data_IF_505137723959
#
_entry.id   IF_505137723959
#
_cell.length_a   1.000
_cell.length_b   1.000
_cell.length_c   1.000
_cell.angle_alpha   90.00
_cell.angle_beta   90.00
_cell.angle_gamma   90.00
#
_symmetry.space_group_name_H-M   'P 1'
#
loop_
_entity.id
_entity.type
_entity.pdbx_description
1 polymer ?
#
# COMPACT_ATOMS: atom_id res chain seq x y z
N UNK A 1 -23.96 -16.93 3.54
CA UNK A 1 -24.21 -17.18 4.76
C UNK A 1 -23.51 -16.75 5.85
N UNK A 2 -24.47 -16.68 7.18
CA UNK A 2 -23.79 -16.53 8.20
C UNK A 2 -22.20 -16.66 8.86
N UNK A 3 -21.99 -17.35 8.60
CA UNK A 3 -20.78 -18.24 8.94
C UNK A 3 -19.39 -17.77 8.15
N UNK A 4 -19.53 -17.89 6.72
CA UNK A 4 -18.93 -16.96 5.82
C UNK A 4 -18.39 -15.32 6.20
N UNK A 5 -19.82 -15.04 6.37
CA UNK A 5 -19.40 -13.52 6.59
C UNK A 5 -18.56 -13.04 7.96
N UNK A 6 -19.21 -13.68 9.17
CA UNK A 6 -18.57 -14.04 10.15
C UNK A 6 -16.92 -14.26 10.11
N UNK A 7 -16.62 -15.22 9.27
CA UNK A 7 -15.00 -15.66 9.29
C UNK A 7 -14.41 -14.61 8.28
N UNK A 8 -15.16 -14.16 7.65
CA UNK A 8 -14.47 -12.61 6.91
C UNK A 8 -14.61 -11.39 7.30
N UNK A 9 -15.39 -11.02 8.39
CA UNK A 9 -14.76 -10.06 9.66
C UNK A 9 -13.72 -10.37 10.28
N UNK A 10 -13.71 -11.50 10.90
CA UNK A 10 -12.75 -11.64 11.92
C UNK A 10 -11.13 -11.65 11.09
N UNK A 11 -11.07 -11.65 10.18
CA UNK A 11 -9.93 -12.03 9.31
C UNK A 11 -9.41 -10.71 9.26
N UNK A 12 -10.60 -9.36 9.00
CA UNK A 12 -10.19 -8.25 8.30
C UNK A 12 -9.96 -7.64 9.72
N UNK A 13 -10.78 -8.00 10.40
CA UNK A 13 -10.61 -7.21 11.95
C UNK A 13 -8.84 -7.59 12.30
N UNK A 14 -8.50 -9.09 12.59
CA UNK A 14 -6.95 -9.62 13.17
C UNK A 14 -6.09 -8.71 12.01
N UNK A 15 -6.38 -8.93 10.41
CA UNK A 15 -5.45 -8.06 9.21
C UNK A 15 -5.12 -6.76 9.92
N UNK A 16 -6.57 -6.07 10.40
CA UNK A 16 -6.18 -4.75 11.32
C UNK A 16 -5.54 -4.24 11.89
N UNK A 17 -5.56 -5.19 13.62
CA UNK A 17 -4.79 -4.97 14.30
C UNK A 17 -3.18 -5.42 14.17
N UNK A 18 -3.23 -6.25 13.42
CA UNK A 18 -1.51 -6.39 12.78
C UNK A 18 -0.86 -5.06 12.36
N UNK A 19 -1.74 -4.40 11.20
CA UNK A 19 -1.25 -3.35 10.66
C UNK A 19 -1.19 -2.33 11.85
N UNK A 20 -2.18 -2.04 12.91
CA UNK A 20 -1.73 -0.99 13.37
C UNK A 20 -0.85 -1.24 14.95
N UNK A 21 -0.21 -2.43 14.82
CA UNK A 21 0.26 -2.78 15.54
C UNK A 21 1.96 -2.72 15.07
N UNK A 22 2.25 -3.45 13.93
CA UNK A 22 3.22 -3.68 13.37
C UNK A 22 3.38 -2.74 12.21
N UNK A 23 2.51 -2.58 11.57
CA UNK A 23 2.60 -1.64 10.42
C UNK A 23 2.33 -2.02 9.13
N UNK A 24 2.19 -1.54 7.88
CA UNK A 24 1.66 -2.16 6.77
C UNK A 24 2.87 -3.46 6.59
N UNK A 25 3.96 -2.91 6.73
CA UNK A 25 5.48 -3.55 6.09
C UNK A 25 5.49 -4.93 6.71
N UNK A 26 4.38 -5.20 7.79
CA UNK A 26 4.26 -6.57 8.48
C UNK A 26 3.55 -7.67 7.74
N UNK A 27 2.92 -6.88 6.85
CA UNK A 27 2.24 -7.92 5.87
C UNK A 27 3.24 -8.90 4.60
N UNK A 28 3.01 -9.76 4.30
CA UNK A 28 3.14 -10.26 2.91
C UNK A 28 2.87 -9.30 1.55
N UNK A 29 3.39 -9.45 0.73
CA UNK A 29 2.55 -8.56 -0.30
C UNK A 29 1.05 -9.20 -0.81
N UNK A 30 0.41 -10.44 -0.85
CA UNK A 30 -0.66 -10.55 -0.80
C UNK A 30 -1.45 -10.12 -0.17
N UNK A 31 -0.67 -10.50 1.77
CA UNK A 31 -1.45 -9.36 2.55
C UNK A 31 -1.78 -8.15 2.70
N UNK A 32 -0.97 -7.18 1.98
CA UNK A 32 -0.76 -5.78 2.03
C UNK A 32 -1.22 -5.77 0.42
N UNK A 33 -2.29 -5.87 -0.51
CA UNK A 33 -3.21 -6.05 -1.49
C UNK A 33 -4.20 -6.15 -1.05
N UNK A 34 -4.93 -7.40 -0.24
CA UNK A 34 -6.00 -7.70 0.30
C UNK A 34 -6.41 -6.75 1.15
N UNK A 35 -5.22 -6.36 2.43
CA UNK A 35 -5.63 -4.99 2.88
C UNK A 35 -6.40 -3.70 2.18
N UNK A 36 -5.71 -3.37 1.14
CA UNK A 36 -5.67 -2.11 0.40
C UNK A 36 -7.23 -2.63 -0.31
N UNK A 37 -7.22 -4.03 -0.69
CA UNK A 37 -9.03 -4.00 -1.61
C UNK A 37 -9.88 -3.82 -0.56
N UNK A 38 -10.28 -3.97 1.07
CA UNK A 38 -10.62 -3.78 1.52
C UNK A 38 -11.57 -2.41 1.50
N UNK A 39 -10.75 -1.61 1.37
CA UNK A 39 -11.63 0.00 0.54
C UNK A 39 -12.26 -0.22 -0.14
N UNK A 40 -12.53 -0.99 -1.57
CA UNK A 40 -12.79 -0.37 -2.27
C UNK A 40 -14.19 -2.35 -2.39
N UNK A 41 -13.68 -3.10 -1.53
CA UNK A 41 -14.56 -4.30 -1.50
C UNK A 41 -14.87 -4.42 -0.07
N UNK A 42 -16.03 -4.16 0.36
CA UNK A 42 -16.58 -4.00 1.56
C UNK A 42 -17.11 -5.54 2.25
N UNK A 43 -17.37 -6.23 1.07
CA UNK A 43 -17.81 -7.95 1.53
C UNK A 43 -17.25 -8.55 0.73
N UNK A 44 -16.24 -8.15 -0.08
CA UNK A 44 -15.97 -9.36 -0.51
C UNK A 44 -14.69 -9.98 -0.16
N UNK A 45 -14.35 -11.21 -0.40
CA UNK A 45 -13.20 -12.27 -0.59
C UNK A 45 -12.01 -11.44 -1.20
N UNK A 46 -11.15 -10.90 -1.12
CA UNK A 46 -10.02 -10.18 -1.69
C UNK A 46 -8.61 -11.07 -2.09
N UNK A 47 -8.56 -12.00 -0.93
CA UNK A 47 -7.57 -12.66 -0.80
C UNK A 47 -7.27 -13.04 -2.41
N UNK A 48 -8.51 -13.96 -2.82
CA UNK A 48 -8.05 -14.41 -4.30
C UNK A 48 -7.74 -13.51 -5.73
N UNK A 49 -8.12 -12.21 -5.02
CA UNK A 49 -7.88 -11.22 -6.02
C UNK A 49 -6.24 -10.72 -5.65
N UNK A 50 -6.20 -10.71 -4.58
CA UNK A 50 -4.74 -10.31 -4.21
C UNK A 50 -3.77 -11.23 -4.81
N UNK A 51 -4.07 -12.57 -4.89
CA UNK A 51 -3.25 -13.59 -5.51
C UNK A 51 -2.62 -13.61 -6.76
N UNK A 52 -4.40 -13.17 -7.52
CA UNK A 52 -4.31 -13.23 -9.11
C UNK A 52 -3.68 -11.94 -9.66
N UNK A 53 -3.45 -10.65 -9.08
CA UNK A 53 -2.82 -9.61 -9.14
C UNK A 53 -1.32 -9.69 -8.91
N UNK A 54 -1.41 -10.20 -8.13
CA UNK A 54 0.55 -11.21 -7.86
C UNK A 54 0.82 -11.78 -8.96
N UNK A 55 0.42 -12.61 -9.35
CA UNK A 55 0.46 -13.70 -10.57
C UNK A 55 1.09 -12.91 -11.36
N UNK A 56 -0.17 -11.87 -11.88
CA UNK A 56 -0.15 -11.17 -13.10
C UNK A 56 0.81 -10.25 -13.39
N UNK A 57 1.25 -10.01 -12.38
CA UNK A 57 1.97 -8.25 -12.73
C UNK A 57 3.62 -8.91 -11.75
N UNK A 58 3.66 -9.92 -10.88
CA UNK A 58 5.16 -10.14 -10.49
C UNK A 58 5.46 -9.71 -8.82
N UNK A 59 4.85 -8.39 -8.29
CA UNK A 59 5.51 -7.99 -6.79
C UNK A 59 4.17 -6.92 -6.57
N UNK A 60 4.35 -6.61 -5.60
CA UNK A 60 3.67 -5.64 -5.17
C UNK A 60 3.78 -4.13 -5.93
N UNK A 61 4.75 -3.43 -6.03
CA UNK A 61 5.00 -2.76 -7.47
C UNK A 61 4.65 -3.04 -8.12
N UNK A 62 5.16 -3.72 -8.59
CA UNK A 62 4.35 -4.15 -10.18
C UNK A 62 2.66 -4.27 -10.12
N UNK A 63 2.27 -4.24 -9.46
CA UNK A 63 0.62 -4.33 -9.40
C UNK A 63 0.32 -2.57 -9.14
N UNK A 64 1.34 -1.55 -8.71
CA UNK A 64 0.69 -0.70 -8.27
C UNK A 64 1.33 0.37 -9.65
N UNK A 65 2.08 -0.19 -9.82
CA UNK A 65 2.97 0.33 -11.59
C UNK A 65 1.94 0.16 -12.54
N UNK A 66 1.27 -0.80 -12.65
CA UNK A 66 0.19 -1.23 -13.68
C UNK A 66 -0.96 0.10 -14.08
N UNK A 67 -1.21 -0.44 -15.50
CA UNK A 67 -2.58 0.86 -15.87
C UNK A 67 -3.51 0.24 -15.35
N UNK A 68 -4.67 1.68 -15.09
CA UNK A 68 -6.01 0.90 -14.91
C UNK A 68 -6.64 -0.12 -15.38
N UNK A 69 -6.60 0.14 -16.97
CA UNK A 69 -6.62 -0.52 -18.01
C UNK A 69 -6.47 -1.74 -17.54
N UNK A 70 -4.88 -2.35 -17.17
CA UNK A 70 -4.72 -3.73 -17.39
C UNK A 70 -5.07 -4.49 -15.96
N UNK A 71 -5.05 -3.42 -14.75
CA UNK A 71 -5.70 -3.89 -13.58
C UNK A 71 -6.82 -4.17 -13.47
N UNK A 72 -8.13 -3.74 -14.44
CA UNK A 72 -9.13 -3.95 -14.96
C UNK A 72 -9.71 -5.88 -15.20
N UNK A 73 -8.30 -5.67 -16.20
CA UNK A 73 -8.23 -7.78 -16.97
C UNK A 73 -8.44 -8.55 -15.63
N UNK A 74 -8.00 -8.19 -14.84
CA UNK A 74 -7.71 -9.29 -13.79
C UNK A 74 -8.97 -9.40 -13.04
N UNK A 75 -9.81 -10.67 -13.08
CA UNK A 75 -11.11 -11.00 -12.21
C UNK A 75 -11.34 -10.87 -11.17
N UNK A 76 -12.52 -10.29 -10.43
CA UNK A 76 -12.81 -9.41 -9.38
C UNK A 76 -12.28 -8.17 -9.04
N UNK A 77 -11.72 -7.60 -9.87
CA UNK A 77 -10.99 -5.98 -10.00
C UNK A 77 -11.80 -5.13 -10.71
N UNK A 78 -12.73 -4.24 -10.23
CA UNK A 78 -13.65 -3.41 -10.85
C UNK A 78 -13.04 -2.07 -11.01
N UNK A 79 -13.45 -0.72 -11.65
CA UNK A 79 -12.64 0.18 -11.75
C UNK A 79 -12.21 1.15 -10.83
N UNK A 80 -12.96 0.83 -9.58
CA UNK A 80 -12.72 1.62 -8.28
C UNK A 80 -11.50 1.22 -7.63
N UNK A 81 -11.34 -0.23 -8.01
CA UNK A 81 -10.55 -1.14 -6.95
C UNK A 81 -8.82 -0.38 -7.96
N UNK A 82 -9.43 -0.60 -9.09
CA UNK A 82 -8.71 0.05 -10.24
C UNK A 82 -8.02 0.96 -10.04
N UNK A 83 -8.72 2.03 -10.02
CA UNK A 83 -8.36 3.43 -9.85
C UNK A 83 -7.43 3.56 -8.49
N UNK A 84 -7.86 3.11 -7.31
CA UNK A 84 -7.53 2.89 -6.24
C UNK A 84 -6.01 2.59 -6.21
N UNK A 85 -5.47 1.56 -6.49
CA UNK A 85 -4.32 0.33 -6.70
C UNK A 85 -3.17 1.95 -7.33
N UNK A 86 -3.75 2.16 -8.67
CA UNK A 86 -3.34 3.10 -9.76
C UNK A 86 -2.83 4.39 -8.90
N UNK A 87 -3.26 4.98 -8.34
CA UNK A 87 -3.74 6.19 -7.40
C UNK A 87 -2.43 6.24 -6.59
N UNK A 88 -2.29 4.64 -5.59
CA UNK A 88 -1.17 4.71 -4.40
C UNK A 88 0.18 5.17 -4.82
N UNK A 89 0.72 5.28 -5.73
CA UNK A 89 2.40 5.89 -6.04
C UNK A 89 2.35 7.13 -6.52
N UNK A 90 1.31 7.30 -6.73
CA UNK A 90 0.57 9.28 -6.44
C UNK A 90 0.81 9.75 -5.30
N UNK A 91 -0.41 9.14 -4.72
CA UNK A 91 -0.21 9.49 -2.99
C UNK A 91 0.96 9.63 -2.53
N UNK A 92 1.97 8.62 -2.35
CA UNK A 92 3.42 8.60 -2.06
C UNK A 92 4.08 9.44 -2.35
N UNK A 93 3.94 9.93 -3.38
CA UNK A 93 4.88 11.22 -4.14
C UNK A 93 4.91 12.44 -3.33
N UNK A 94 2.80 13.01 -3.71
CA UNK A 94 2.58 14.05 -2.89
C UNK A 94 2.96 13.76 -1.52
N UNK A 95 2.80 12.60 -0.82
CA UNK A 95 3.44 12.99 0.84
C UNK A 95 4.48 12.91 0.84
N UNK A 96 5.27 12.44 0.22
CA UNK A 96 6.48 13.22 0.31
C UNK A 96 7.05 14.36 0.11
N UNK A 97 6.26 14.75 -1.20
CA UNK A 97 6.67 16.25 -1.85
C UNK A 97 6.04 17.52 -0.57
N UNK A 98 5.05 16.85 0.35
CA UNK A 98 4.52 18.05 1.34
C UNK A 98 5.57 17.87 2.39
N UNK A 99 5.73 16.78 3.00
CA UNK A 99 7.23 16.34 3.88
C UNK A 99 8.09 17.50 4.06
N UNK A 100 8.72 17.62 2.56
CA UNK A 100 9.31 18.07 2.04
C UNK A 100 9.29 19.21 2.45
N UNK A 101 8.54 20.13 2.08
CA UNK A 101 8.21 21.65 2.05
C UNK A 101 7.47 22.38 3.70
N UNK A 102 7.09 21.00 4.01
CA UNK A 102 6.83 20.90 5.41
C UNK A 102 8.08 21.57 6.24
N UNK A 103 9.32 20.66 5.90
CA UNK A 103 10.15 20.27 6.78
C UNK A 103 11.30 21.47 6.27
N UNK A 104 10.71 22.39 4.91
CA UNK A 104 11.66 23.71 4.62
C UNK A 104 11.65 24.95 5.38
N UNK A 105 10.65 24.84 6.41
CA UNK A 105 10.98 25.80 7.60
C UNK A 105 11.80 25.49 8.54
N UNK A 106 12.37 24.53 8.24
CA UNK A 106 13.69 24.28 9.63
C UNK A 106 14.98 24.53 8.63
N UNK A 107 16.27 24.47 9.74
CA UNK A 107 17.35 24.94 9.09
C UNK A 107 17.76 23.98 8.06
N UNK A 108 18.93 23.91 7.35
CA UNK A 108 19.32 23.18 6.43
C UNK A 108 19.58 21.89 7.15
N UNK A 109 19.96 22.12 8.11
CA UNK A 109 21.04 20.31 8.80
C UNK A 109 20.20 20.27 9.50
N UNK A 110 19.12 20.61 10.35
CA UNK A 110 17.89 19.74 10.75
C UNK A 110 17.41 19.08 10.03
N UNK A 111 16.87 19.65 8.75
CA UNK A 111 15.90 19.11 7.79
C UNK A 111 16.38 18.06 7.26
N UNK A 112 17.84 18.07 6.69
CA UNK A 112 18.52 16.89 6.59
C UNK A 112 18.22 15.46 7.45
N UNK A 113 19.04 16.17 8.61
CA UNK A 113 18.85 15.00 9.82
C UNK A 113 17.32 14.28 9.81
N UNK A 114 16.34 15.09 10.15
CA UNK A 114 15.02 15.23 10.10
C UNK A 114 14.80 14.30 8.82
N UNK A 115 15.28 14.14 7.60
CA UNK A 115 14.63 13.46 6.42
C UNK A 115 15.60 12.36 6.25
N UNK A 116 16.51 12.22 6.52
CA UNK A 116 17.45 11.35 6.25
C UNK A 116 17.25 10.21 7.12
N UNK A 117 16.80 9.91 8.31
CA UNK A 117 16.81 9.57 9.86
C UNK A 117 15.63 8.34 9.33
N UNK A 118 14.79 8.98 9.14
CA UNK A 118 13.59 7.60 8.82
C UNK A 118 14.06 6.99 8.15
N UNK A 119 14.81 7.39 6.82
CA UNK A 119 14.82 6.70 5.76
C UNK A 119 15.87 5.68 5.96
N UNK A 120 16.71 5.94 6.92
CA UNK A 120 17.88 4.96 6.75
C UNK A 120 17.72 4.27 7.65
N UNK A 121 16.31 4.38 8.68
CA UNK A 121 15.77 3.36 9.56
C UNK A 121 14.67 2.26 8.68
N UNK A 122 14.36 2.79 7.70
CA UNK A 122 13.48 2.10 7.27
C UNK A 122 13.51 1.72 5.57
N UNK A 123 14.69 2.42 4.91
CA UNK A 123 14.81 2.21 3.77
C UNK A 123 16.42 1.95 3.07
N UNK A 124 16.53 1.13 2.17
CA UNK A 124 18.15 0.69 1.97
C UNK A 124 18.87 2.69 1.47
N UNK A 125 20.46 1.75 1.61
CA UNK A 125 21.10 2.68 1.41
C UNK A 125 21.08 4.16 0.20
N UNK A 126 21.11 2.87 -1.03
CA UNK A 126 21.14 3.73 -2.05
C UNK A 126 19.85 4.91 -2.73
N UNK A 127 18.61 4.47 -1.39
CA UNK A 127 17.72 5.67 -1.41
C UNK A 127 17.82 6.93 -1.00
N UNK A 128 18.63 6.97 -0.12
CA UNK A 128 19.36 8.05 0.42
C UNK A 128 20.19 9.14 -0.42
N UNK A 129 20.90 8.36 -1.24
CA UNK A 129 21.29 9.50 -2.27
C UNK A 129 20.87 10.13 -3.24
N UNK A 130 19.61 9.69 -3.24
CA UNK A 130 18.90 10.36 -3.94
C UNK A 130 18.45 11.39 -3.43
N UNK A 131 18.61 11.99 -2.37
CA UNK A 131 18.53 13.73 -1.89
C UNK A 131 19.51 14.85 -2.47
#
# INVERSE_FOLDING_TARGET
MAGQNISHEGHRQRMRARVEQYGLESLAPHEALEYLLYITNARRDTNGIAHALLERFGSFAGVLEASEEELCRVPGVGPASARMLHLLPEVSRYYEHDRTSTEGALTTTERLVTYLRPRFAGARQEKVLLL
#
